data_IF_081720146456
#
_entry.id   IF_081720146456
#
_cell.length_a   1.000
_cell.length_b   1.000
_cell.length_c   1.000
_cell.angle_alpha   90.00
_cell.angle_beta   90.00
_cell.angle_gamma   90.00
#
_symmetry.space_group_name_H-M   'P 1'
#
loop_
_entity.id
_entity.type
_entity.pdbx_description
1 polymer ?
#
# COMPACT_ATOMS: atom_id res chain seq x y z
N UNK A 1 26.55 6.08 -11.15
CA UNK A 1 25.16 6.92 -11.43
C UNK A 1 23.85 6.01 -10.71
N UNK A 2 23.07 7.06 -10.52
CA UNK A 2 21.91 6.56 -9.79
C UNK A 2 20.82 5.87 -11.05
N UNK A 3 19.96 4.90 -10.62
CA UNK A 3 18.93 4.52 -11.49
C UNK A 3 18.14 4.78 -11.16
N UNK A 4 17.33 5.96 -11.83
CA UNK A 4 16.13 6.64 -11.23
C UNK A 4 14.78 5.84 -11.67
N UNK A 5 14.82 5.19 -12.69
CA UNK A 5 13.96 4.26 -13.22
C UNK A 5 14.22 3.13 -13.84
N UNK A 6 13.67 1.79 -13.40
CA UNK A 6 13.45 0.69 -14.65
C UNK A 6 12.16 0.34 -15.63
N UNK A 7 12.29 0.25 -16.49
CA UNK A 7 11.13 -0.03 -17.31
C UNK A 7 11.11 -0.91 -18.11
N UNK A 8 9.87 -2.03 -18.25
CA UNK A 8 10.48 -3.30 -19.30
C UNK A 8 9.21 -2.90 -19.82
N UNK A 9 9.26 -2.91 -21.21
CA UNK A 9 8.60 -3.06 -22.44
C UNK A 9 7.32 -4.32 -21.72
N UNK A 10 6.15 -4.44 -22.37
CA UNK A 10 5.01 -5.71 -22.66
C UNK A 10 5.63 -6.59 -22.78
N UNK A 11 5.35 -7.91 -21.90
CA UNK A 11 6.26 -9.13 -22.20
C UNK A 11 7.80 -9.13 -22.00
N UNK A 12 8.42 -8.04 -22.16
CA UNK A 12 9.90 -8.13 -21.64
C UNK A 12 10.74 -8.43 -21.02
N UNK A 13 9.69 -8.37 -19.89
CA UNK A 13 10.17 -7.91 -18.27
C UNK A 13 11.07 -9.73 -18.15
N UNK A 14 12.62 -10.04 -17.53
CA UNK A 14 12.80 -10.83 -17.03
C UNK A 14 11.95 -11.57 -16.31
N UNK A 15 11.96 -13.15 -16.12
CA UNK A 15 10.94 -13.75 -14.84
C UNK A 15 12.14 -14.06 -13.85
N UNK A 16 11.37 -14.01 -12.79
CA UNK A 16 12.53 -14.09 -11.65
C UNK A 16 12.48 -13.13 -10.63
N UNK A 17 13.13 -13.49 -9.05
CA UNK A 17 12.86 -12.70 -7.94
C UNK A 17 13.41 -11.04 -8.38
N UNK A 18 12.80 -10.25 -8.29
CA UNK A 18 13.30 -8.68 -7.99
C UNK A 18 13.15 -8.11 -6.41
N UNK A 19 14.54 -7.32 -6.43
CA UNK A 19 14.91 -6.85 -4.75
C UNK A 19 15.20 -5.56 -4.69
N UNK A 20 14.67 -4.56 -4.55
CA UNK A 20 14.11 -3.24 -5.02
C UNK A 20 14.94 -2.79 -3.57
N UNK A 21 16.53 -1.85 -4.04
CA UNK A 21 16.89 -1.03 -2.41
C UNK A 21 17.09 0.12 -2.56
N UNK A 22 17.13 1.14 -1.52
CA UNK A 22 17.23 2.22 -1.57
C UNK A 22 18.51 2.71 -1.17
N UNK A 23 19.59 3.48 -1.58
CA UNK A 23 20.33 3.89 -0.96
C UNK A 23 20.75 5.68 -1.04
N UNK A 24 21.24 6.20 0.54
CA UNK A 24 21.31 7.12 0.53
C UNK A 24 23.41 7.24 0.00
N UNK A 25 23.05 7.74 -1.46
CA UNK A 25 24.68 8.05 -1.85
C UNK A 25 25.29 9.72 -1.62
N UNK A 26 24.48 10.51 -1.39
CA UNK A 26 25.00 11.99 -0.98
C UNK A 26 23.91 12.46 -0.66
N UNK A 27 24.55 13.48 0.50
CA UNK A 27 23.19 14.30 1.39
C UNK A 27 24.13 15.54 0.36
N UNK A 28 22.58 16.39 0.15
CA UNK A 28 22.80 17.81 -0.69
C UNK A 28 23.06 18.58 0.36
N UNK A 29 23.59 19.44 0.08
CA UNK A 29 24.49 20.57 0.85
C UNK A 29 23.73 21.92 0.98
N UNK A 30 22.25 22.01 0.71
CA UNK A 30 21.46 23.56 1.15
C UNK A 30 20.94 23.15 2.44
N UNK A 31 20.92 24.28 2.75
CA UNK A 31 20.31 24.98 4.23
C UNK A 31 19.51 24.54 4.73
N UNK A 32 18.43 24.07 4.10
CA UNK A 32 16.92 23.21 4.53
C UNK A 32 16.79 21.98 4.31
N UNK A 33 17.93 20.96 3.87
CA UNK A 33 17.84 19.57 3.71
C UNK A 33 17.61 19.37 4.67
N UNK A 34 16.46 18.54 4.97
CA UNK A 34 15.92 17.64 5.76
C UNK A 34 16.55 16.72 5.58
N UNK A 35 16.64 16.22 7.04
CA UNK A 35 17.03 14.63 7.42
C UNK A 35 16.25 14.05 9.03
N UNK A 36 15.40 13.59 8.29
CA UNK A 36 15.56 11.99 7.65
C UNK A 36 14.77 12.44 5.88
N UNK A 37 15.26 11.78 4.92
CA UNK A 37 15.22 12.25 3.54
C UNK A 37 13.68 11.02 2.95
N UNK A 38 13.05 11.48 3.03
CA UNK A 38 11.61 11.07 2.28
C UNK A 38 12.17 10.57 0.83
N UNK A 39 11.56 9.05 0.88
CA UNK A 39 11.49 8.24 -0.74
C UNK A 39 10.17 7.63 -1.22
N UNK A 40 10.09 7.74 -2.47
CA UNK A 40 9.16 7.34 -2.64
C UNK A 40 9.23 5.87 -3.64
N UNK A 41 8.88 4.48 -3.42
CA UNK A 41 9.13 3.71 -4.58
C UNK A 41 7.93 3.26 -5.40
N UNK A 42 7.40 3.10 -6.27
CA UNK A 42 6.28 2.18 -7.05
C UNK A 42 6.98 1.17 -7.82
N UNK A 43 5.90 0.23 -7.95
CA UNK A 43 7.14 -1.07 -7.86
C UNK A 43 5.32 -1.46 -9.00
N UNK A 44 5.45 -1.29 -10.44
CA UNK A 44 4.45 -2.27 -10.91
C UNK A 44 4.99 -3.59 -11.18
N UNK A 45 4.45 -4.83 -11.06
CA UNK A 45 4.83 -6.33 -11.65
C UNK A 45 3.63 -6.77 -11.74
N UNK A 46 3.16 -7.10 -13.30
CA UNK A 46 2.27 -8.05 -13.97
C UNK A 46 0.47 -7.25 -13.66
N UNK A 47 0.47 -6.14 -13.13
CA UNK A 47 -0.58 -5.64 -13.27
C UNK A 47 -0.88 -5.22 -11.59
N UNK A 48 -0.42 -5.45 -10.69
CA UNK A 48 -0.08 -5.42 -9.22
C UNK A 48 1.09 -4.08 -9.50
N UNK A 49 -0.16 -2.43 -8.83
CA UNK A 49 0.95 -1.33 -8.82
C UNK A 49 1.22 -1.18 -7.47
N UNK A 50 2.48 -1.64 -6.57
CA UNK A 50 2.91 -1.70 -5.05
C UNK A 50 3.23 -0.15 -5.06
N UNK A 51 2.99 0.84 -4.29
CA UNK A 51 3.64 1.66 -3.49
C UNK A 51 4.13 1.55 -2.16
N UNK A 52 5.58 2.30 -2.23
CA UNK A 52 6.37 1.77 -0.78
C UNK A 52 7.00 3.65 -0.60
N UNK A 53 6.63 4.10 0.82
CA UNK A 53 6.97 5.47 1.36
C UNK A 53 7.73 5.16 2.31
N UNK A 54 8.95 5.98 2.62
CA UNK A 54 9.79 5.61 3.54
C UNK A 54 10.83 6.82 3.56
N UNK A 55 11.55 6.62 4.99
CA UNK A 55 12.93 7.59 5.15
C UNK A 55 13.87 7.11 5.45
N UNK A 56 15.11 7.83 4.59
CA UNK A 56 16.70 7.20 4.97
C UNK A 56 17.90 9.01 5.48
N UNK A 57 17.70 8.55 6.14
CA UNK A 57 19.25 9.24 6.99
C UNK A 57 20.49 9.07 6.23
N UNK A 58 21.33 10.08 6.13
CA UNK A 58 22.28 10.00 5.69
C UNK A 58 23.41 9.16 6.72
N UNK A 59 24.09 7.83 5.96
CA UNK A 59 25.11 7.20 6.24
C UNK A 59 24.33 6.12 7.04
N UNK A 60 23.40 5.85 6.62
CA UNK A 60 22.44 4.42 7.21
C UNK A 60 23.04 3.43 6.13
N UNK A 61 23.18 2.31 6.20
CA UNK A 61 22.88 0.99 5.39
C UNK A 61 21.86 0.78 4.04
N UNK A 62 22.13 0.53 3.60
CA UNK A 62 21.35 0.17 1.97
C UNK A 62 19.99 -1.03 2.55
N UNK A 63 19.20 -0.06 2.43
CA UNK A 63 17.70 -0.95 2.60
C UNK A 63 17.29 -1.38 1.38
N UNK A 64 16.47 -2.45 1.94
CA UNK A 64 15.24 -3.27 1.23
C UNK A 64 14.18 -2.81 1.02
N UNK A 65 13.69 -2.43 0.39
CA UNK A 65 12.27 -1.76 0.36
C UNK A 65 11.39 -3.11 -0.09
N UNK A 66 11.73 -3.90 -0.59
CA UNK A 66 10.39 -4.75 -1.52
C UNK A 66 11.22 -5.45 -2.70
N UNK A 67 10.99 -7.01 -1.95
CA UNK A 67 10.50 -8.27 -3.16
C UNK A 67 9.10 -8.28 -3.63
N UNK A 68 9.39 -8.51 -5.04
CA UNK A 68 8.79 -9.09 -6.10
C UNK A 68 9.20 -10.22 -6.91
N UNK A 69 8.25 -11.26 -7.33
CA UNK A 69 8.11 -12.15 -8.36
C UNK A 69 8.00 -11.88 -9.65
N UNK A 70 8.71 -11.72 -10.91
CA UNK A 70 7.47 -11.90 -12.04
C UNK A 70 7.93 -12.81 -12.61
N UNK A 71 6.39 -13.16 -12.92
CA UNK A 71 6.04 -14.69 -13.63
C UNK A 71 6.62 -14.82 -15.41
N UNK A 72 7.04 -15.90 -15.18
CA UNK A 72 7.02 -16.66 -16.70
C UNK A 72 6.59 -16.11 -17.84
N UNK A 73 6.98 -16.16 -19.03
CA UNK A 73 6.26 -16.02 -19.96
C UNK A 73 5.11 -16.97 -20.53
N UNK A 74 5.00 -18.17 -19.86
CA UNK A 74 4.34 -19.22 -20.19
C UNK A 74 3.02 -18.76 -18.86
N UNK A 75 3.43 -18.51 -17.66
CA UNK A 75 2.44 -18.29 -16.52
C UNK A 75 1.75 -17.35 -16.65
N UNK A 76 2.54 -15.74 -17.00
CA UNK A 76 1.90 -14.77 -17.93
C UNK A 76 0.77 -14.94 -19.00
N UNK A 77 0.85 -15.75 -20.02
CA UNK A 77 -0.15 -16.31 -20.62
C UNK A 77 -1.29 -17.25 -20.05
N UNK A 78 -1.16 -17.76 -18.85
CA UNK A 78 -1.92 -18.69 -18.46
C UNK A 78 -3.04 -17.82 -17.57
N UNK A 79 -2.54 -16.70 -16.90
CA UNK A 79 -2.84 -15.68 -15.79
C UNK A 79 -3.88 -14.32 -17.09
N UNK A 80 -3.06 -14.68 -17.87
CA UNK A 80 -4.03 -13.99 -18.90
C UNK A 80 -5.26 -14.16 -19.49
N UNK A 81 -5.10 -15.58 -19.69
CA UNK A 81 -6.66 -16.40 -20.19
C UNK A 81 -7.55 -16.78 -19.59
N UNK A 82 -6.88 -16.99 -18.41
CA UNK A 82 -8.08 -16.89 -16.87
C UNK A 82 -8.35 -15.85 -16.43
N UNK A 83 -7.51 -14.45 -16.29
CA UNK A 83 -8.82 -13.48 -16.36
C UNK A 83 -9.58 -12.94 -17.38
N UNK A 84 -8.92 -13.12 -18.91
CA UNK A 84 -9.75 -12.72 -19.97
C UNK A 84 -11.15 -14.27 -19.48
N UNK A 85 -11.09 -15.01 -19.28
CA UNK A 85 -12.11 -15.60 -18.64
C UNK A 85 -12.92 -15.22 -17.91
N UNK A 86 -12.69 -15.07 -17.20
CA UNK A 86 -13.59 -14.62 -15.80
C UNK A 86 -13.96 -13.31 -15.85
N UNK A 87 -12.96 -12.09 -16.69
CA UNK A 87 -14.00 -11.13 -17.36
C UNK A 87 -15.24 -11.62 -18.12
N UNK A 88 -15.14 -12.64 -19.12
CA UNK A 88 -15.99 -12.91 -19.95
C UNK A 88 -17.59 -13.54 -18.90
N UNK A 89 -17.08 -14.14 -17.91
CA UNK A 89 -18.10 -14.60 -17.74
C UNK A 89 -18.67 -13.87 -16.19
N UNK A 90 -17.91 -12.18 -16.19
CA UNK A 90 -18.57 -11.49 -15.51
C UNK A 90 -19.56 -10.64 -16.03
N UNK A 91 -19.17 -10.47 -17.23
CA UNK A 91 -19.91 -9.81 -18.36
C UNK A 91 -21.24 -10.52 -18.21
N UNK A 92 -21.00 -11.70 -18.85
CA UNK A 92 -21.93 -12.64 -19.47
C UNK A 92 -23.41 -12.63 -18.37
N UNK A 93 -22.84 -12.14 -17.10
CA UNK A 93 -23.83 -12.72 -15.84
C UNK A 93 -24.43 -13.75 -15.03
N UNK A 94 -23.37 -14.74 -15.88
CA UNK A 94 -23.00 -16.08 -14.98
C UNK A 94 -22.78 -16.41 -13.68
N UNK A 95 -22.83 -15.50 -12.85
CA UNK A 95 -22.52 -15.66 -11.53
C UNK A 95 -23.12 -17.05 -11.07
N UNK A 96 -22.08 -18.23 -11.20
CA UNK A 96 -22.85 -19.53 -10.74
C UNK A 96 -22.81 -19.53 -9.38
N UNK A 97 -23.93 -20.10 -8.66
CA UNK A 97 -24.36 -20.04 -7.29
C UNK A 97 -22.71 -20.76 -6.88
N UNK A 98 -22.19 -21.42 -6.96
CA UNK A 98 -21.17 -22.46 -6.78
C UNK A 98 -19.85 -21.47 -6.41
N UNK A 99 -19.83 -20.03 -7.07
CA UNK A 99 -18.60 -19.10 -7.12
C UNK A 99 -19.10 -18.16 -5.53
N UNK A 100 -20.91 -17.73 -5.78
CA UNK A 100 -21.07 -17.17 -4.67
C UNK A 100 -20.94 -17.61 -3.22
N UNK A 101 -21.00 -18.80 -3.17
CA UNK A 101 -20.41 -19.91 -2.18
C UNK A 101 -19.05 -19.95 -1.90
N UNK A 102 -18.33 -19.79 -2.87
CA UNK A 102 -16.50 -19.89 -2.68
C UNK A 102 -15.94 -18.58 -1.84
N UNK A 103 -17.07 -18.07 -2.48
CA UNK A 103 -16.17 -16.19 -2.22
C UNK A 103 -16.98 -15.49 -0.84
N UNK A 104 -17.94 -16.57 -0.29
CA UNK A 104 -19.02 -16.55 1.18
C UNK A 104 -18.12 -16.94 1.70
N UNK A 105 -17.41 -18.23 1.55
CA UNK A 105 -16.77 -18.74 2.37
C UNK A 105 -15.37 -18.72 2.94
N UNK A 106 -14.58 -17.69 2.05
CA UNK A 106 -13.32 -17.47 2.26
C UNK A 106 -13.52 -16.17 3.01
N UNK A 107 -13.60 -15.85 4.54
CA UNK A 107 -13.29 -14.52 5.35
C UNK A 107 -12.58 -13.90 4.64
N UNK A 108 -12.71 -12.98 4.07
CA UNK A 108 -11.63 -11.95 4.30
C UNK A 108 -11.57 -11.57 5.68
N UNK A 109 -10.78 -12.16 6.15
CA UNK A 109 -10.01 -11.36 7.59
C UNK A 109 -9.43 -9.83 7.05
N UNK A 110 -10.36 -8.69 7.01
CA UNK A 110 -10.06 -7.52 6.73
C UNK A 110 -9.93 -7.48 8.57
N UNK A 111 -8.61 -7.70 9.39
CA UNK A 111 -8.24 -6.71 10.72
C UNK A 111 -8.90 -5.82 10.91
N UNK A 112 -10.19 -5.32 11.09
CA UNK A 112 -10.74 -4.64 11.37
C UNK A 112 -10.30 -4.26 12.66
N UNK A 113 -9.96 -5.40 13.64
CA UNK A 113 -9.35 -5.23 15.71
C UNK A 113 -8.55 -4.32 15.44
N UNK A 114 -7.26 -4.55 14.70
CA UNK A 114 -6.20 -3.47 15.12
C UNK A 114 -6.02 -2.14 14.87
N UNK A 115 -7.23 -1.76 13.80
CA UNK A 115 -7.43 -0.29 13.91
C UNK A 115 -8.70 0.15 14.60
N UNK A 116 -9.12 -0.35 15.65
CA UNK A 116 -10.43 0.20 16.77
C UNK A 116 -9.52 0.32 17.95
N UNK A 117 -8.78 -0.83 18.23
CA UNK A 117 -7.83 -1.10 19.71
C UNK A 117 -6.93 0.46 19.17
N UNK A 118 -6.40 1.09 18.50
CA UNK A 118 -5.53 2.40 18.62
C UNK A 118 -6.23 3.25 18.93
N UNK A 119 -7.28 3.44 18.15
CA UNK A 119 -8.14 4.55 18.33
C UNK A 119 -8.78 4.51 19.54
N UNK A 120 -9.34 3.48 20.53
CA UNK A 120 -9.71 3.28 21.99
C UNK A 120 -8.31 3.70 22.75
N UNK A 121 -7.48 3.75 22.52
CA UNK A 121 -6.11 3.50 23.75
C UNK A 121 -5.53 4.91 23.38
N UNK A 122 -6.06 5.45 22.07
CA UNK A 122 -5.58 7.27 22.29
C UNK A 122 -6.80 8.32 22.86
N UNK A 123 -7.80 7.23 23.63
CA UNK A 123 -9.34 8.03 24.07
C UNK A 123 -9.60 7.86 25.56
N UNK A 124 -8.13 7.74 26.12
CA UNK A 124 -8.30 7.22 27.62
C UNK A 124 -7.74 7.96 27.85
N UNK A 125 -8.54 8.49 29.09
CA UNK A 125 -8.13 9.26 30.56
C UNK A 125 -7.69 11.23 30.46
N UNK A 126 -8.41 11.82 30.08
CA UNK A 126 -8.78 13.02 30.72
C UNK A 126 -9.82 12.68 31.64
N UNK A 127 -9.66 13.10 32.83
CA UNK A 127 -10.77 12.57 34.29
C UNK A 127 -11.73 13.99 34.05
N UNK A 128 -13.15 13.47 34.49
CA UNK A 128 -14.16 14.32 34.32
C UNK A 128 -13.94 15.60 35.28
N UNK A 129 -13.51 17.10 35.06
CA UNK A 129 -14.03 18.26 35.42
C UNK A 129 -15.25 18.89 35.81
N UNK A 130 -15.97 18.49 36.62
CA UNK A 130 -17.22 19.21 36.93
C UNK A 130 -17.50 21.04 36.97
N UNK A 131 -16.58 21.22 36.05
CA UNK A 131 -16.75 22.72 36.18
C UNK A 131 -17.91 22.99 35.60
N UNK A 132 -18.91 23.80 36.27
CA UNK A 132 -20.19 24.47 35.53
C UNK A 132 -19.71 25.69 34.86
N UNK A 133 -19.91 25.74 33.63
CA UNK A 133 -19.48 26.92 32.62
C UNK A 133 -20.72 27.10 31.30
N UNK A 134 -22.01 26.85 31.12
CA UNK A 134 -23.13 27.44 30.33
C UNK A 134 -23.35 28.64 30.48
N UNK A 135 -23.00 29.79 29.57
CA UNK A 135 -23.56 31.32 29.43
C UNK A 135 -24.93 31.36 29.27
N UNK A 136 -25.75 31.91 30.21
CA UNK A 136 -27.00 32.30 29.35
C UNK A 136 -27.30 32.85 28.10
N UNK A 137 -28.13 32.26 27.39
CA UNK A 137 -28.56 33.24 26.48
C UNK A 137 -28.97 34.42 26.36
N UNK A 138 -28.45 35.33 25.61
CA UNK A 138 -28.67 36.86 25.59
C UNK A 138 -30.49 36.92 25.23
N UNK A 139 -31.03 37.66 26.28
CA UNK A 139 -32.37 38.08 26.16
C UNK A 139 -32.73 38.66 24.47
N UNK A 140 -33.27 38.92 23.83
CA UNK A 140 -34.18 39.19 22.78
C UNK A 140 -35.18 40.35 22.79
N UNK A 141 -35.25 41.76 23.51
CA UNK A 141 -35.90 42.19 23.73
C UNK A 141 -36.28 43.27 22.36
#
# INVERSE_FOLDING_TARGET
KPIENVVWPEGEAPAGSYQVFVHYYKKHKKRRSKDPTKFQVIANAYGDLMEYTGELTFGEEIQLVCTFNVPTMEERERIKRDLEEQIRRSESGEISAAQILADEATPKQVEFGDLVDEIENELGDEPEDDGSGVPPAPDLG
#
